data_IF_927273698970
#
_entry.id   IF_927273698970
#
_cell.length_a   1.000
_cell.length_b   1.000
_cell.length_c   1.000
_cell.angle_alpha   90.00
_cell.angle_beta   90.00
_cell.angle_gamma   90.00
#
_symmetry.space_group_name_H-M   'P 1'
#
loop_
_entity.id
_entity.type
_entity.pdbx_description
1 polymer ?
#
# COMPACT_ATOMS: atom_id res chain seq x y z
N UNK A 1 22.65 -21.42 -53.66
CA UNK A 1 24.00 -21.71 -53.50
C UNK A 1 24.33 -20.72 -54.62
N UNK A 2 25.49 -20.56 -54.80
CA UNK A 2 26.21 -19.05 -55.46
C UNK A 2 25.82 -17.58 -54.53
N UNK A 3 26.58 -17.36 -53.93
CA UNK A 3 27.98 -16.68 -53.69
C UNK A 3 28.16 -15.71 -54.09
N UNK A 4 28.20 -14.34 -53.39
CA UNK A 4 29.33 -13.14 -53.64
C UNK A 4 29.70 -12.01 -54.79
N UNK A 5 29.79 -10.78 -53.86
CA UNK A 5 30.66 -9.84 -54.19
C UNK A 5 30.41 -8.66 -54.33
N UNK A 6 30.23 -7.85 -53.39
CA UNK A 6 31.51 -7.13 -52.93
C UNK A 6 32.07 -5.82 -53.61
N UNK A 7 31.09 -4.32 -52.60
CA UNK A 7 31.22 -3.17 -53.23
C UNK A 7 32.08 -2.41 -54.00
N UNK A 8 31.23 -0.96 -54.36
CA UNK A 8 32.17 0.22 -54.49
C UNK A 8 31.16 1.11 -54.05
N UNK A 9 31.22 2.63 -53.43
CA UNK A 9 30.93 3.75 -53.97
C UNK A 9 31.67 4.56 -54.53
N UNK A 10 30.52 5.89 -55.35
CA UNK A 10 30.99 7.06 -55.68
C UNK A 10 29.91 7.82 -55.61
N UNK A 11 30.42 9.16 -55.49
CA UNK A 11 30.04 10.25 -55.30
C UNK A 11 28.91 11.24 -55.91
N UNK A 12 28.13 11.86 -54.73
CA UNK A 12 27.70 13.37 -55.24
C UNK A 12 26.90 13.76 -56.64
N UNK A 13 25.28 14.05 -56.22
CA UNK A 13 24.86 15.23 -56.98
C UNK A 13 23.75 15.69 -56.10
N UNK A 14 23.96 16.91 -55.47
CA UNK A 14 23.43 18.23 -55.35
C UNK A 14 21.85 18.32 -56.18
N UNK A 15 20.95 19.05 -55.12
CA UNK A 15 20.74 20.45 -54.21
C UNK A 15 19.33 20.55 -54.17
N UNK A 16 18.51 20.72 -53.33
CA UNK A 16 17.76 21.48 -52.71
C UNK A 16 16.20 21.86 -53.09
N UNK A 17 15.47 21.80 -52.68
CA UNK A 17 13.84 22.77 -51.82
C UNK A 17 12.95 21.94 -51.91
N UNK A 18 11.96 22.23 -50.56
CA UNK A 18 12.20 23.28 -49.60
C UNK A 18 11.14 22.62 -48.80
N UNK A 19 11.26 22.37 -47.62
CA UNK A 19 10.33 22.41 -46.46
C UNK A 19 10.76 22.98 -45.00
N UNK A 20 9.24 23.73 -44.74
CA UNK A 20 9.39 25.10 -43.69
C UNK A 20 10.03 24.49 -42.72
N UNK A 21 10.26 25.67 -41.70
CA UNK A 21 11.24 25.77 -40.36
C UNK A 21 10.58 26.14 -39.57
N UNK A 22 9.52 25.37 -38.64
CA UNK A 22 9.27 25.87 -37.28
C UNK A 22 10.65 25.84 -36.62
N UNK A 23 10.48 27.57 -35.79
CA UNK A 23 11.69 27.85 -35.00
C UNK A 23 11.10 27.87 -33.85
N UNK A 24 11.02 27.15 -33.21
CA UNK A 24 10.99 26.76 -31.19
C UNK A 24 11.74 27.78 -30.65
N UNK A 25 11.55 28.80 -30.17
CA UNK A 25 11.92 29.84 -29.71
C UNK A 25 13.46 29.11 -28.00
N UNK A 26 14.62 28.90 -28.09
CA UNK A 26 15.31 28.48 -27.24
C UNK A 26 15.20 29.48 -26.15
N UNK A 27 14.40 29.43 -24.96
CA UNK A 27 14.84 30.10 -23.63
C UNK A 27 16.01 29.80 -23.25
N UNK A 28 16.59 30.61 -23.60
CA UNK A 28 17.94 30.32 -22.80
C UNK A 28 17.55 31.09 -21.04
N UNK A 29 17.63 29.64 -20.04
CA UNK A 29 17.54 30.14 -18.58
C UNK A 29 19.07 30.70 -18.60
N UNK A 30 19.73 31.66 -18.25
CA UNK A 30 20.86 32.00 -17.92
C UNK A 30 20.47 31.91 -16.33
N UNK A 31 21.27 31.02 -15.39
CA UNK A 31 20.63 31.15 -14.28
C UNK A 31 22.34 31.53 -13.53
N UNK A 32 22.14 32.98 -13.19
CA UNK A 32 22.85 33.52 -12.47
C UNK A 32 22.78 32.78 -10.88
N UNK A 33 24.19 32.66 -11.18
CA UNK A 33 24.50 32.08 -9.59
C UNK A 33 24.94 32.84 -8.86
N UNK A 34 24.00 33.51 -8.18
CA UNK A 34 24.30 33.93 -6.57
C UNK A 34 24.43 33.22 -5.48
N UNK A 35 25.94 33.68 -4.92
CA UNK A 35 25.76 32.89 -3.73
C UNK A 35 25.06 32.97 -2.54
N UNK A 36 25.49 31.58 -1.81
CA UNK A 36 24.16 31.66 -0.70
C UNK A 36 23.25 31.16 -0.30
N UNK A 37 23.22 30.10 -0.73
CA UNK A 37 21.50 29.19 -0.11
C UNK A 37 21.98 28.02 0.31
N UNK A 38 21.78 27.38 1.47
CA UNK A 38 22.33 26.12 2.00
C UNK A 38 21.13 24.98 0.73
N UNK A 39 21.47 24.37 -0.30
CA UNK A 39 21.28 23.10 -0.34
C UNK A 39 20.41 21.97 0.25
N UNK A 40 19.30 22.50 0.53
CA UNK A 40 18.36 21.74 1.74
C UNK A 40 18.47 20.11 0.62
N UNK A 41 19.43 19.20 1.38
CA UNK A 41 19.79 17.78 0.64
C UNK A 41 18.39 17.32 0.72
N UNK A 42 17.52 17.32 -0.39
CA UNK A 42 15.87 16.55 -0.40
C UNK A 42 16.38 15.19 -0.32
N UNK A 43 16.32 14.61 0.81
CA UNK A 43 16.26 13.46 1.57
C UNK A 43 15.32 12.50 0.76
N UNK A 44 15.50 11.33 -0.15
CA UNK A 44 14.00 10.65 -0.63
C UNK A 44 13.28 10.73 0.69
N UNK A 45 12.21 10.96 0.31
CA UNK A 45 10.76 11.06 1.08
C UNK A 45 10.36 9.69 0.78
N UNK A 46 9.90 9.22 2.15
CA UNK A 46 9.50 7.86 1.92
C UNK A 46 8.08 8.12 2.46
N UNK A 47 6.90 8.28 1.15
CA UNK A 47 5.31 8.34 1.16
C UNK A 47 4.82 8.10 2.54
N UNK A 48 3.81 8.46 3.31
CA UNK A 48 2.72 7.73 4.43
C UNK A 48 2.14 6.37 3.06
N UNK A 49 2.46 5.28 3.57
CA UNK A 49 1.84 3.87 3.04
C UNK A 49 2.37 2.67 3.97
N UNK A 50 1.96 1.73 2.98
CA UNK A 50 2.08 0.19 3.73
C UNK A 50 3.42 0.11 2.78
N UNK A 51 4.16 -1.07 3.89
CA UNK A 51 5.64 -1.40 3.54
C UNK A 51 5.77 -2.64 4.14
N UNK A 52 6.32 -3.84 3.15
CA UNK A 52 7.44 -4.77 3.91
C UNK A 52 8.57 -3.91 3.94
N UNK A 53 8.94 -3.90 5.04
CA UNK A 53 10.28 -3.68 5.47
C UNK A 53 11.58 -4.92 5.46
N UNK A 54 12.00 -4.78 4.90
CA UNK A 54 13.44 -6.14 4.64
C UNK A 54 14.85 -5.42 5.19
N UNK A 55 15.88 -6.15 5.63
CA UNK A 55 17.00 -5.77 5.97
C UNK A 55 17.72 -6.56 4.84
N UNK A 56 18.82 -5.51 4.53
CA UNK A 56 19.60 -6.11 3.39
C UNK A 56 20.45 -7.06 3.61
N UNK A 57 21.02 -7.51 5.15
CA UNK A 57 21.63 -8.28 5.37
C UNK A 57 21.24 -9.68 5.49
N UNK A 58 19.27 -9.73 5.92
CA UNK A 58 19.03 -11.10 6.18
C UNK A 58 17.62 -10.75 5.48
N UNK A 59 16.41 -10.12 5.95
CA UNK A 59 15.33 -10.98 5.68
C UNK A 59 13.93 -9.34 5.78
N UNK A 60 12.73 -9.82 5.79
CA UNK A 60 11.58 -8.80 6.11
C UNK A 60 11.61 -9.33 7.31
N UNK A 61 11.37 -8.00 8.28
CA UNK A 61 10.85 -7.48 9.44
C UNK A 61 9.18 -8.10 9.66
N UNK A 62 9.09 -8.56 10.89
CA UNK A 62 8.02 -9.32 11.16
C UNK A 62 7.87 -9.33 12.81
N UNK A 63 6.42 -9.94 13.23
CA UNK A 63 5.74 -10.23 14.32
C UNK A 63 5.98 -11.55 14.37
N UNK A 64 6.29 -12.15 15.76
CA UNK A 64 6.36 -13.43 16.16
C UNK A 64 4.82 -14.48 16.28
N UNK A 65 3.89 -13.14 16.47
CA UNK A 65 2.61 -13.38 17.16
C UNK A 65 1.94 -12.08 17.30
N UNK A 66 0.10 -12.40 17.78
CA UNK A 66 -0.33 -11.08 18.21
C UNK A 66 0.06 -10.57 19.40
N UNK A 67 1.30 -10.88 19.82
CA UNK A 67 1.65 -10.26 20.95
C UNK A 67 2.61 -8.96 20.91
N UNK A 68 2.37 -7.72 21.81
CA UNK A 68 3.07 -6.87 22.19
C UNK A 68 4.00 -7.13 23.14
N UNK A 69 4.24 -8.07 23.72
CA UNK A 69 5.44 -8.23 24.52
C UNK A 69 6.53 -9.15 24.40
N UNK A 70 6.67 -9.30 22.80
CA UNK A 70 7.48 -9.77 21.68
C UNK A 70 8.73 -8.99 21.21
N UNK A 71 9.47 -8.83 21.65
CA UNK A 71 10.12 -7.68 19.96
C UNK A 71 10.03 -7.99 18.71
N UNK A 72 10.03 -7.16 17.59
CA UNK A 72 10.24 -6.89 16.06
C UNK A 72 11.33 -7.97 16.08
N UNK A 73 11.11 -9.02 15.21
CA UNK A 73 12.64 -9.79 14.43
C UNK A 73 12.21 -9.80 12.88
N UNK A 74 13.31 -9.97 12.49
CA UNK A 74 13.81 -10.45 10.99
C UNK A 74 13.97 -12.07 10.75
N UNK A 75 13.31 -12.70 9.82
CA UNK A 75 13.69 -14.20 9.12
C UNK A 75 14.09 -13.82 7.84
N UNK A 76 15.22 -14.87 7.55
CA UNK A 76 15.14 -15.27 5.88
C UNK A 76 13.90 -16.17 5.01
N UNK A 77 13.37 -16.70 6.37
CA UNK A 77 12.03 -17.73 5.26
C UNK A 77 10.93 -16.23 5.46
N UNK A 78 10.45 -16.65 4.11
CA UNK A 78 9.33 -15.93 3.92
C UNK A 78 8.29 -16.56 4.34
N UNK A 79 7.96 -16.93 6.34
CA UNK A 79 6.64 -17.10 6.85
C UNK A 79 5.88 -15.62 5.94
N UNK A 80 4.54 -16.75 5.34
CA UNK A 80 3.58 -15.44 4.94
C UNK A 80 3.65 -14.39 5.80
N UNK A 81 3.75 -13.22 4.49
CA UNK A 81 3.89 -11.96 5.52
C UNK A 81 2.36 -11.48 5.55
N UNK A 82 1.31 -11.92 6.04
CA UNK A 82 0.17 -11.44 6.61
C UNK A 82 0.33 -10.29 7.06
N UNK A 83 -0.75 -9.66 7.70
CA UNK A 83 -0.71 -8.17 8.75
C UNK A 83 0.60 -7.93 9.13
N UNK A 84 1.39 -9.44 9.99
CA UNK A 84 1.82 -9.35 10.76
C UNK A 84 4.02 -8.79 10.23
N UNK A 85 3.75 -8.78 8.77
CA UNK A 85 4.69 -8.21 8.25
C UNK A 85 4.64 -7.08 7.04
N UNK A 86 3.26 -6.51 7.75
CA UNK A 86 3.15 -5.59 6.96
C UNK A 86 3.51 -4.47 7.93
N UNK A 87 3.66 -3.04 7.38
CA UNK A 87 4.19 -2.05 8.37
C UNK A 87 3.53 -0.63 7.40
N UNK A 88 3.00 0.34 8.69
CA UNK A 88 2.10 1.69 8.34
C UNK A 88 3.65 2.44 8.42
N UNK A 89 3.92 3.17 7.37
CA UNK A 89 4.98 4.21 7.90
C UNK A 89 3.95 5.36 7.53
N UNK A 90 3.94 6.74 8.80
CA UNK A 90 3.94 7.94 8.54
C UNK A 90 4.51 9.11 8.84
N UNK A 91 5.06 10.07 7.87
CA UNK A 91 5.46 11.28 8.48
C UNK A 91 4.51 11.79 9.55
N UNK A 92 5.07 12.42 10.74
CA UNK A 92 4.59 12.57 11.97
C UNK A 92 4.62 14.99 11.50
N UNK A 93 5.55 15.13 10.75
CA UNK A 93 5.98 16.45 10.65
C UNK A 93 6.01 16.79 9.17
N UNK A 94 5.81 18.11 8.78
CA UNK A 94 5.89 18.48 6.90
C UNK A 94 7.54 18.11 6.79
N UNK A 95 8.41 18.24 7.87
CA UNK A 95 9.45 17.72 7.16
C UNK A 95 9.99 16.40 6.58
N UNK A 96 9.24 15.66 6.82
CA UNK A 96 9.67 13.86 6.86
C UNK A 96 10.64 13.86 7.27
N UNK A 97 10.86 14.22 8.49
CA UNK A 97 12.38 13.82 9.37
C UNK A 97 11.97 13.00 10.78
N UNK A 98 10.31 13.22 10.88
CA UNK A 98 10.13 11.70 11.57
C UNK A 98 8.59 11.12 11.47
N UNK A 99 8.95 9.89 11.42
CA UNK A 99 8.11 8.86 11.09
C UNK A 99 7.52 8.10 12.75
N UNK A 100 6.18 8.02 12.36
CA UNK A 100 5.54 6.66 13.38
C UNK A 100 5.14 5.41 12.05
N UNK A 101 6.24 4.83 12.97
CA UNK A 101 5.91 2.86 12.50
C UNK A 101 5.34 2.21 13.21
N UNK A 102 4.07 1.63 12.46
CA UNK A 102 2.82 0.82 12.94
C UNK A 102 2.76 -0.56 12.75
N UNK A 103 2.90 -1.78 13.13
CA UNK A 103 2.27 -3.28 12.88
C UNK A 103 0.71 -3.05 12.27
N UNK A 104 0.72 -3.35 11.06
CA UNK A 104 -0.32 -3.40 10.54
C UNK A 104 -1.57 -4.49 10.90
N UNK A 105 -1.19 -5.73 11.19
CA UNK A 105 -1.46 -6.66 12.19
C UNK A 105 -1.95 -6.68 13.23
N UNK A 106 -1.19 -5.84 14.24
CA UNK A 106 -1.64 -5.31 15.78
C UNK A 106 -2.21 -4.28 15.34
N UNK A 107 -2.34 -3.15 14.68
CA UNK A 107 -2.71 -1.76 14.94
C UNK A 107 -2.27 -0.81 15.68
N UNK A 108 -1.03 -1.13 16.13
CA UNK A 108 0.07 -0.54 17.24
C UNK A 108 1.16 -0.03 16.54
N UNK A 109 1.55 1.48 16.97
CA UNK A 109 3.08 1.36 17.30
C UNK A 109 4.10 0.78 17.27
N UNK A 110 4.95 1.20 17.11
CA UNK A 110 6.68 0.71 17.65
C UNK A 110 6.98 1.34 18.42
N UNK A 111 7.33 1.08 19.42
CA UNK A 111 8.47 1.80 20.24
C UNK A 111 9.66 1.01 20.35
N UNK A 112 10.70 1.78 20.98
CA UNK A 112 12.40 0.85 21.71
C UNK A 112 11.68 1.15 23.20
N UNK A 113 12.25 -0.17 23.59
CA UNK A 113 12.58 -0.94 25.52
C UNK A 113 13.94 -1.35 26.20
N UNK A 114 15.07 -0.40 26.33
CA UNK A 114 15.98 -0.85 26.38
C UNK A 114 16.97 -0.97 24.90
N UNK A 115 17.67 -1.97 24.54
CA UNK A 115 18.25 -2.03 23.32
C UNK A 115 17.35 -2.77 22.66
N UNK A 116 16.09 -3.22 22.34
CA UNK A 116 15.21 -3.60 21.65
C UNK A 116 13.68 -2.88 21.27
N UNK A 117 13.42 -3.31 19.89
CA UNK A 117 11.92 -3.19 19.71
C UNK A 117 10.94 -3.66 19.82
N UNK A 118 9.39 -3.72 20.53
CA UNK A 118 8.53 -3.69 20.41
C UNK A 118 7.49 -3.26 19.65
N UNK A 119 6.05 -3.61 19.21
CA UNK A 119 5.04 -3.06 19.22
C UNK A 119 4.13 -2.67 20.37
N UNK A 120 3.78 -1.42 20.19
CA UNK A 120 2.66 -1.42 21.59
C UNK A 120 2.19 0.15 21.70
N UNK A 121 2.27 0.74 23.43
CA UNK A 121 2.28 2.01 23.12
C UNK A 121 3.16 3.23 21.87
N UNK A 122 2.59 4.45 21.35
CA UNK A 122 3.11 5.20 21.18
C UNK A 122 4.61 5.53 21.80
N UNK A 123 5.88 5.26 21.33
CA UNK A 123 7.16 5.56 21.76
C UNK A 123 7.46 7.26 20.98
N UNK A 124 8.84 7.33 21.18
CA UNK A 124 8.75 8.29 19.97
C UNK A 124 9.07 8.25 18.57
N UNK A 125 9.02 9.40 18.08
CA UNK A 125 8.71 8.92 16.47
C UNK A 125 10.60 8.97 15.76
N UNK A 126 10.80 7.25 15.07
CA UNK A 126 12.16 7.38 14.41
C UNK A 126 12.51 8.25 12.88
N UNK A 127 13.42 8.68 13.25
CA UNK A 127 14.22 9.26 12.00
C UNK A 127 14.39 8.29 10.94
N UNK A 128 14.00 7.95 10.00
CA UNK A 128 14.47 7.78 8.69
C UNK A 128 15.26 7.73 7.36
N UNK A 129 16.48 7.80 7.66
CA UNK A 129 17.45 8.42 6.39
C UNK A 129 17.97 7.18 5.53
N UNK A 130 17.93 8.40 4.50
CA UNK A 130 18.45 7.96 3.23
C UNK A 130 20.40 7.17 3.19
N UNK A 131 20.38 5.94 3.74
CA UNK A 131 22.38 5.64 3.72
C UNK A 131 22.33 5.02 2.31
N UNK A 132 21.93 5.24 1.06
CA UNK A 132 22.55 4.99 0.06
C UNK A 132 21.24 4.18 -0.99
N UNK A 133 21.86 3.54 -1.98
CA UNK A 133 21.06 2.76 -2.82
C UNK A 133 21.83 1.17 -2.64
N UNK A 134 21.40 0.22 -2.79
CA UNK A 134 21.52 -1.47 -3.11
C UNK A 134 22.30 -1.63 -4.74
N UNK A 135 22.62 -3.01 -4.96
CA UNK A 135 23.01 -2.83 -6.04
C UNK A 135 22.17 -3.02 -7.15
N UNK A 136 21.06 -3.40 -7.13
CA UNK A 136 19.54 -2.83 -7.71
C UNK A 136 19.62 -1.41 -8.09
N UNK A 137 20.12 -0.51 -7.73
CA UNK A 137 19.82 0.93 -7.66
C UNK A 137 18.33 1.44 -6.58
N UNK A 138 18.04 0.47 -5.72
CA UNK A 138 17.31 0.78 -4.88
C UNK A 138 17.53 1.82 -3.88
N UNK A 139 16.97 2.35 -3.04
CA UNK A 139 16.74 3.21 -1.80
C UNK A 139 17.09 2.21 -0.89
N UNK A 140 18.05 2.39 0.38
CA UNK A 140 18.19 1.81 1.52
C UNK A 140 18.62 3.13 2.15
N UNK A 141 18.02 2.63 3.52
CA UNK A 141 17.62 3.53 4.72
C UNK A 141 17.99 2.81 5.99
N UNK A 142 18.70 4.16 7.02
CA UNK A 142 18.59 3.59 8.50
C UNK A 142 17.36 4.15 8.99
N UNK A 143 17.25 3.24 10.21
CA UNK A 143 16.10 3.69 10.72
C UNK A 143 16.41 3.78 12.21
N UNK A 144 16.37 5.55 12.38
CA UNK A 144 17.10 5.58 13.67
C UNK A 144 15.85 6.17 15.11
N UNK A 145 16.66 5.93 16.66
CA UNK A 145 16.09 6.24 17.05
C UNK A 145 16.80 7.54 17.85
N UNK A 146 16.26 8.74 17.44
CA UNK A 146 16.50 10.36 18.25
C UNK A 146 16.87 10.62 19.34
N UNK A 147 16.59 9.92 20.70
CA UNK A 147 16.64 9.96 21.87
C UNK A 147 17.75 9.43 22.23
N UNK A 148 18.27 8.48 21.79
CA UNK A 148 19.33 6.88 22.09
C UNK A 148 20.54 7.41 21.01
N UNK A 149 20.41 8.11 19.97
CA UNK A 149 21.25 7.89 18.61
C UNK A 149 21.53 6.91 18.31
N UNK A 150 20.46 5.69 18.31
CA UNK A 150 21.00 4.46 17.74
C UNK A 150 20.14 3.83 16.71
N UNK A 151 20.86 2.83 15.30
CA UNK A 151 19.89 2.68 14.69
C UNK A 151 19.57 1.18 14.77
N UNK A 152 18.24 0.74 14.13
CA UNK A 152 17.88 -0.73 14.10
C UNK A 152 18.91 -1.66 13.37
N UNK A 153 19.54 -2.49 14.43
CA UNK A 153 19.91 -3.07 13.89
C UNK A 153 19.83 -4.87 14.18
N UNK A 154 20.45 -5.98 12.62
CA UNK A 154 19.74 -7.42 12.82
C UNK A 154 20.96 -7.91 13.22
N UNK A 155 21.14 -8.87 14.25
CA UNK A 155 22.24 -9.93 14.29
C UNK A 155 21.94 -10.93 12.73
N UNK A 156 23.22 -10.81 12.13
CA UNK A 156 23.37 -12.13 10.76
C UNK A 156 23.37 -13.34 11.27
N UNK A 157 23.98 -13.57 12.06
CA UNK A 157 24.34 -14.88 12.99
C UNK A 157 23.05 -15.82 13.20
N UNK A 158 22.22 -15.53 13.13
CA UNK A 158 21.04 -16.27 13.91
C UNK A 158 19.81 -16.29 12.61
N UNK A 159 19.06 -17.88 12.54
CA UNK A 159 18.05 -18.14 11.60
C UNK A 159 16.47 -16.74 11.95
N UNK A 160 16.46 -16.11 12.76
CA UNK A 160 15.74 -15.51 13.44
C UNK A 160 16.30 -15.01 14.17
N UNK A 161 16.33 -13.06 14.20
CA UNK A 161 16.94 -12.11 14.94
C UNK A 161 16.08 -11.30 15.46
N UNK A 162 16.41 -10.88 16.57
CA UNK A 162 15.47 -9.50 16.83
C UNK A 162 16.18 -8.07 16.61
N UNK A 163 15.28 -7.22 16.15
CA UNK A 163 15.67 -6.18 16.18
C UNK A 163 16.38 -5.04 17.34
N UNK A 164 17.48 -4.81 17.09
CA UNK A 164 18.35 -4.57 18.37
C UNK A 164 18.53 -2.91 18.10
N UNK A 165 18.96 -2.28 18.68
CA UNK A 165 19.37 -0.86 18.85
C UNK A 165 21.08 -0.90 19.21
N UNK A 166 22.01 -0.34 17.59
CA UNK A 166 23.29 -0.19 18.07
C UNK A 166 23.53 0.93 17.33
N UNK A 167 25.23 1.45 17.79
CA UNK A 167 25.52 2.74 17.50
C UNK A 167 26.11 2.71 15.53
N UNK A 168 25.67 3.17 14.64
CA UNK A 168 25.39 3.80 13.57
C UNK A 168 27.28 3.39 12.75
N UNK A 169 26.71 2.25 12.04
CA UNK A 169 28.18 1.60 11.34
C UNK A 169 28.24 1.59 9.93
N UNK A 170 27.02 2.06 9.67
CA UNK A 170 26.96 2.13 7.94
C UNK A 170 26.66 0.60 7.16
N UNK A 171 26.97 -0.34 8.67
CA UNK A 171 26.79 -1.79 7.52
C UNK A 171 25.81 -2.97 6.83
N UNK A 172 25.44 -3.52 6.36
CA UNK A 172 24.23 -3.79 5.95
C UNK A 172 23.18 -4.14 6.74
N UNK A 173 23.64 -4.78 8.01
CA UNK A 173 23.08 -4.87 8.97
C UNK A 173 22.05 -4.03 9.36
N UNK A 174 22.00 -2.73 9.22
CA UNK A 174 21.64 -1.65 9.40
C UNK A 174 20.88 -0.72 8.13
N UNK A 175 20.80 -1.49 7.05
CA UNK A 175 20.17 -0.90 6.01
C UNK A 175 18.98 -1.31 5.77
N UNK A 176 18.34 -0.40 5.60
CA UNK A 176 16.47 -1.21 5.67
C UNK A 176 16.12 -0.69 4.27
N UNK A 177 15.42 -1.37 3.49
CA UNK A 177 14.52 -1.53 2.51
C UNK A 177 12.95 -1.12 2.67
N UNK A 178 12.19 -0.33 2.10
CA UNK A 178 11.14 -0.46 1.96
C UNK A 178 10.21 -0.39 1.19
N UNK A 179 9.46 -1.30 0.80
CA UNK A 179 8.99 -2.00 -0.09
C UNK A 179 7.28 -1.79 -0.26
N UNK A 180 6.52 -1.06 -0.76
CA UNK A 180 5.50 -0.41 -0.95
C UNK A 180 4.92 -1.84 -1.45
N UNK A 181 3.57 -1.99 -0.46
CA UNK A 181 2.82 -2.72 -0.60
C UNK A 181 1.25 -2.47 -0.35
N UNK A 182 0.57 -2.79 -1.39
CA UNK A 182 -0.99 -2.83 -1.32
C UNK A 182 -1.62 -3.35 0.29
N UNK A 183 -2.40 -3.12 0.99
CA UNK A 183 -3.32 -3.91 1.63
C UNK A 183 -3.98 -5.25 1.37
N UNK A 184 -4.60 -5.22 0.38
CA UNK A 184 -5.60 -6.07 -0.73
C UNK A 184 -4.96 -6.11 -2.27
N UNK A 185 -4.44 -7.24 -2.05
CA UNK A 185 -3.59 -7.27 -3.98
C UNK A 185 -4.74 -6.85 -4.66
N UNK A 186 -4.25 -6.26 -5.49
CA UNK A 186 -5.16 -6.38 -7.05
C UNK A 186 -5.87 -7.77 -7.66
N UNK A 187 -7.24 -7.69 -7.57
CA UNK A 187 -7.59 -8.71 -8.12
C UNK A 187 -9.54 -9.04 -7.90
N UNK A 188 -9.82 -10.12 -8.02
CA UNK A 188 -11.10 -10.20 -7.87
C UNK A 188 -11.67 -11.03 -6.90
N UNK A 189 -12.93 -10.37 -6.08
CA UNK A 189 -13.32 -10.60 -4.75
C UNK A 189 -14.61 -10.90 -4.74
N UNK A 190 -15.06 -11.69 -3.33
CA UNK A 190 -15.95 -11.73 -2.72
C UNK A 190 -15.70 -11.26 -1.35
N UNK A 191 -16.74 -9.95 -1.64
CA UNK A 191 -16.51 -9.17 -0.62
C UNK A 191 -18.02 -9.50 0.55
N UNK A 192 -17.77 -9.89 1.59
CA UNK A 192 -18.40 -9.94 2.86
C UNK A 192 -18.66 -9.10 3.70
N UNK A 193 -19.78 -8.97 4.54
CA UNK A 193 -20.11 -7.72 6.10
C UNK A 193 -19.94 -8.88 7.05
N UNK A 194 -18.91 -8.37 8.00
CA UNK A 194 -18.75 -9.42 9.32
C UNK A 194 -20.13 -9.80 10.06
N UNK A 195 -21.19 -8.59 9.67
CA UNK A 195 -22.26 -8.57 10.46
C UNK A 195 -23.33 -9.21 9.73
N UNK A 196 -23.55 -9.41 8.27
CA UNK A 196 -24.20 -9.75 7.42
C UNK A 196 -23.78 -10.30 6.05
N UNK A 197 -24.00 -11.36 5.76
CA UNK A 197 -23.73 -11.35 3.99
C UNK A 197 -23.17 -11.50 3.26
N UNK A 198 -23.21 -11.37 2.14
CA UNK A 198 -22.37 -10.78 0.82
C UNK A 198 -22.85 -9.20 0.11
N UNK A 199 -21.73 -8.96 -0.18
CA UNK A 199 -22.04 -7.38 -0.99
C UNK A 199 -22.64 -7.89 -2.17
N UNK A 200 -23.44 -7.37 -3.03
CA UNK A 200 -24.36 -7.23 -4.19
C UNK A 200 -24.61 -6.14 -4.74
N UNK A 201 -24.63 -5.97 -6.03
CA UNK A 201 -25.33 -5.21 -7.11
C UNK A 201 -26.76 -5.86 -6.92
N UNK A 202 -27.76 -4.91 -6.67
CA UNK A 202 -29.57 -5.46 -7.04
C UNK A 202 -29.72 -5.52 -7.87
N UNK A 203 -29.11 -4.78 -8.86
CA UNK A 203 -29.43 -5.34 -10.78
C UNK A 203 -28.36 -4.19 -11.35
N UNK A 204 -28.47 -4.45 -12.58
CA UNK A 204 -27.29 -4.52 -13.38
C UNK A 204 -27.89 -2.87 -13.90
N UNK A 205 -27.53 -2.04 -13.03
CA UNK A 205 -28.11 -0.77 -13.41
C UNK A 205 -27.25 -0.09 -12.62
N UNK A 206 -26.96 0.90 -12.77
CA UNK A 206 -26.07 2.08 -12.07
C UNK A 206 -27.11 3.13 -11.37
N UNK A 207 -28.57 2.69 -11.09
CA UNK A 207 -29.31 3.77 -10.52
C UNK A 207 -29.91 3.26 -9.16
N UNK A 208 -29.59 1.87 -8.33
CA UNK A 208 -29.52 1.27 -7.47
C UNK A 208 -28.07 1.54 -6.52
N UNK A 209 -28.30 1.80 -5.11
CA UNK A 209 -27.51 1.30 -4.89
C UNK A 209 -26.99 -0.12 -3.84
N UNK A 210 -25.64 -0.10 -3.75
CA UNK A 210 -24.98 -1.44 -3.94
C UNK A 210 -25.72 -2.16 -2.16
N UNK A 211 -25.83 -3.40 -2.13
CA UNK A 211 -26.71 -3.71 -1.01
C UNK A 211 -26.20 -5.07 -0.27
N UNK A 212 -26.44 -5.28 0.42
CA UNK A 212 -25.99 -6.70 1.60
C UNK A 212 -27.05 -7.70 0.63
N UNK A 213 -26.50 -8.54 0.18
CA UNK A 213 -27.44 -10.56 0.08
C UNK A 213 -27.19 -10.80 1.47
N UNK A 214 -28.22 -11.55 1.98
CA UNK A 214 -28.46 -12.82 2.94
C UNK A 214 -27.78 -13.74 1.95
N UNK A 215 -27.70 -14.06 0.70
CA UNK A 215 -27.00 -15.13 -0.19
C UNK A 215 -25.88 -15.31 -0.38
N UNK A 216 -24.70 -16.42 0.62
CA UNK A 216 -23.88 -16.86 0.04
C UNK A 216 -23.34 -17.01 -0.99
N UNK A 217 -22.32 -16.69 -2.15
CA UNK A 217 -22.35 -17.09 -2.76
C UNK A 217 -21.04 -18.38 -2.83
N UNK A 218 -21.00 -19.45 -3.00
CA UNK A 218 -19.70 -20.64 -2.70
C UNK A 218 -18.63 -19.88 -3.96
N UNK A 219 -17.38 -19.60 -3.45
CA UNK A 219 -16.25 -19.21 -4.30
C UNK A 219 -15.93 -20.35 -5.19
N UNK A 220 -16.29 -19.83 -6.74
CA UNK A 220 -16.02 -20.68 -7.56
C UNK A 220 -16.64 -21.20 -8.45
N UNK A 221 -17.81 -20.22 -9.14
CA UNK A 221 -18.41 -19.96 -10.22
C UNK A 221 -18.66 -18.34 -10.61
N UNK A 222 -18.29 -18.17 -11.85
CA UNK A 222 -17.90 -17.17 -13.11
C UNK A 222 -19.20 -16.87 -13.40
N UNK A 223 -20.60 -17.07 -13.25
CA UNK A 223 -21.43 -17.06 -14.28
C UNK A 223 -21.99 -15.73 -14.43
N UNK A 224 -23.00 -14.93 -15.29
CA UNK A 224 -23.77 -13.69 -14.98
C UNK A 224 -24.55 -13.41 -13.86
N UNK A 225 -25.14 -14.61 -13.59
CA UNK A 225 -25.59 -14.67 -11.99
C UNK A 225 -24.89 -14.09 -10.71
N UNK A 226 -23.30 -14.29 -10.94
CA UNK A 226 -22.60 -14.57 -9.96
C UNK A 226 -21.55 -12.99 -10.35
N UNK A 227 -21.96 -12.36 -11.19
CA UNK A 227 -20.76 -11.42 -11.66
C UNK A 227 -21.43 -10.28 -10.93
N UNK A 228 -22.47 -10.10 -10.48
CA UNK A 228 -22.87 -9.00 -9.39
C UNK A 228 -22.56 -9.09 -8.15
N UNK A 229 -21.80 -10.43 -7.72
CA UNK A 229 -21.07 -10.45 -6.47
C UNK A 229 -19.27 -10.77 -6.39
N UNK A 230 -18.99 -10.26 -7.77
CA UNK A 230 -17.81 -10.10 -7.84
C UNK A 230 -17.57 -8.91 -7.57
N UNK A 231 -16.61 -8.42 -7.20
CA UNK A 231 -15.79 -7.26 -6.55
C UNK A 231 -14.69 -7.06 -7.35
N UNK A 232 -14.01 -5.87 -7.94
CA UNK A 232 -12.59 -5.80 -8.60
C UNK A 232 -12.06 -4.78 -7.97
N UNK A 233 -10.80 -4.96 -7.37
CA UNK A 233 -10.54 -4.00 -6.33
C UNK A 233 -9.22 -3.95 -7.01
N UNK A 234 -9.00 -2.54 -6.94
CA UNK A 234 -7.88 -2.26 -7.51
C UNK A 234 -6.78 -1.22 -6.53
N UNK A 235 -5.67 -1.47 -6.28
CA UNK A 235 -5.04 -0.28 -5.27
C UNK A 235 -4.66 1.11 -6.13
N UNK A 236 -4.72 1.97 -5.39
CA UNK A 236 -3.68 2.97 -6.30
C UNK A 236 -2.52 3.19 -5.83
N UNK A 237 -1.06 2.79 -6.46
CA UNK A 237 0.19 2.82 -6.16
C UNK A 237 0.23 2.29 -4.53
N UNK A 238 0.77 3.09 -4.00
CA UNK A 238 1.40 2.40 -2.53
C UNK A 238 0.21 2.79 -1.38
N UNK A 239 -0.59 3.42 -1.91
CA UNK A 239 -1.43 4.48 -0.61
C UNK A 239 -2.02 3.24 -0.20
N UNK A 240 -3.10 3.26 1.06
CA UNK A 240 -4.53 2.72 1.42
C UNK A 240 -5.53 3.14 0.93
N UNK A 241 -5.85 3.38 -0.40
CA UNK A 241 -6.35 3.68 -1.46
C UNK A 241 -7.02 2.76 -2.13
N UNK A 242 -8.11 2.69 -2.69
CA UNK A 242 -8.56 1.81 -4.01
C UNK A 242 -9.45 2.15 -4.82
N UNK A 243 -9.90 1.50 -6.10
CA UNK A 243 -10.89 1.41 -6.66
C UNK A 243 -11.38 0.56 -6.08
N UNK A 244 -12.68 0.14 -6.77
CA UNK A 244 -13.87 -0.88 -6.14
C UNK A 244 -14.92 -0.73 -7.19
N UNK A 245 -15.09 -2.15 -7.60
CA UNK A 245 -15.97 -2.09 -9.16
C UNK A 245 -16.53 -3.17 -8.98
N UNK A 246 -17.85 -3.53 -9.33
CA UNK A 246 -18.29 -4.87 -9.71
C UNK A 246 -18.22 -5.17 -11.17
N UNK A 247 -17.55 -6.47 -11.29
CA UNK A 247 -17.49 -6.97 -12.21
C UNK A 247 -18.70 -7.04 -13.42
N UNK A 248 -20.01 -7.07 -12.84
CA UNK A 248 -21.13 -6.96 -13.65
C UNK A 248 -21.52 -5.78 -14.65
N UNK A 249 -21.16 -4.52 -14.03
CA UNK A 249 -21.54 -3.37 -14.59
C UNK A 249 -20.09 -2.98 -14.87
N UNK A 250 -18.83 -3.30 -14.68
CA UNK A 250 -17.25 -2.34 -15.41
C UNK A 250 -17.07 -1.22 -14.57
N UNK A 251 -17.88 -0.35 -14.04
CA UNK A 251 -17.77 0.67 -13.58
C UNK A 251 -17.34 0.61 -11.76
N UNK A 252 -17.22 2.02 -11.30
CA UNK A 252 -16.45 2.20 -9.87
C UNK A 252 -17.38 2.57 -9.17
N UNK A 253 -17.83 2.10 -7.69
CA UNK A 253 -18.46 2.69 -6.66
C UNK A 253 -18.21 3.98 -6.69
N UNK A 254 -19.14 4.91 -5.93
CA UNK A 254 -19.34 5.85 -5.73
C UNK A 254 -20.50 6.65 -4.42
N UNK A 255 -20.36 7.47 -3.28
CA UNK A 255 -20.93 7.93 -3.27
C UNK A 255 -22.26 8.97 -3.95
N UNK A 256 -23.41 8.89 -3.38
CA UNK A 256 -24.51 9.39 -3.76
C UNK A 256 -25.03 9.71 -2.51
N UNK A 257 -24.69 11.14 -1.71
CA UNK A 257 -25.52 11.68 -0.43
C UNK A 257 -24.52 10.79 0.83
N UNK A 258 -25.62 9.84 1.14
CA UNK A 258 -25.22 8.66 2.61
C UNK A 258 -25.16 7.40 1.91
N UNK A 259 -25.34 7.01 0.45
CA UNK A 259 -25.41 5.67 0.18
C UNK A 259 -24.32 5.76 -1.04
N UNK A 260 -23.93 4.25 -1.42
CA UNK A 260 -23.05 4.13 -1.99
C UNK A 260 -23.78 3.24 -3.12
N UNK A 261 -23.57 4.06 -5.12
CA UNK A 261 -24.06 3.46 -6.23
C UNK A 261 -22.99 2.70 -7.12
N UNK A 262 -22.92 2.03 -8.44
CA UNK A 262 -21.98 1.93 -8.91
C UNK A 262 -22.37 3.46 -10.72
N UNK A 263 -21.15 3.60 -10.72
CA UNK A 263 -21.06 4.65 -11.47
C UNK A 263 -19.94 4.97 -11.90
N UNK A 264 -19.96 6.19 -13.06
CA UNK A 264 -18.65 7.09 -13.57
C UNK A 264 -18.18 7.92 -12.34
N UNK A 265 -16.77 7.49 -11.37
CA UNK A 265 -16.54 8.38 -10.88
C UNK A 265 -15.22 7.85 -10.65
N UNK A 266 -13.96 9.22 -10.09
CA UNK A 266 -12.63 9.43 -9.51
C UNK A 266 -12.43 8.54 -8.26
N UNK A 267 -13.78 9.05 -7.37
CA UNK A 267 -13.88 8.62 -6.06
C UNK A 267 -12.80 7.50 -5.67
N UNK A 268 -12.02 7.72 -4.57
CA UNK A 268 -11.49 6.45 -3.77
C UNK A 268 -11.71 6.14 -2.52
N UNK A 269 -11.64 4.81 -2.27
CA UNK A 269 -11.57 4.75 -0.86
C UNK A 269 -10.70 3.61 -0.10
N UNK A 270 -10.35 3.87 1.07
CA UNK A 270 -9.15 3.74 2.07
C UNK A 270 -9.52 2.06 2.53
N UNK A 271 -9.00 0.95 1.95
CA UNK A 271 -9.32 0.27 3.07
C UNK A 271 -8.27 -0.11 4.24
N UNK A 272 -8.33 -0.22 5.36
CA UNK A 272 -7.84 -0.17 6.37
C UNK A 272 -7.97 -1.83 7.13
N UNK A 273 -7.15 -2.08 7.62
CA UNK A 273 -6.98 -3.55 9.21
C UNK A 273 -8.01 -3.11 10.16
N UNK A 274 -9.24 -3.65 9.98
CA UNK A 274 -9.95 -3.71 11.65
C UNK A 274 -9.53 -5.07 12.21
N UNK A 275 -8.63 -5.54 12.55
CA UNK A 275 -8.64 -7.10 13.36
C UNK A 275 -9.01 -8.57 12.61
N UNK A 276 -9.23 -9.30 13.29
CA UNK A 276 -9.99 -10.34 12.76
C UNK A 276 -11.03 -10.38 13.70
N UNK A 277 -11.87 -11.18 12.73
CA UNK A 277 -12.98 -11.74 13.22
C UNK A 277 -13.11 -13.31 14.66
N UNK A 278 -14.30 -13.58 14.86
CA UNK A 278 -14.27 -14.84 15.34
C UNK A 278 -13.63 -15.82 15.17
N UNK A 279 -13.46 -16.10 13.38
CA UNK A 279 -13.18 -17.07 12.63
C UNK A 279 -11.38 -16.53 12.57
N UNK A 280 -10.64 -15.91 13.45
CA UNK A 280 -9.14 -15.71 13.25
C UNK A 280 -9.59 -15.02 11.24
N UNK A 281 -10.11 -14.38 10.86
CA UNK A 281 -9.67 -14.20 9.31
C UNK A 281 -9.77 -12.77 9.32
N UNK A 282 -9.07 -12.17 8.14
CA UNK A 282 -8.82 -10.70 8.29
C UNK A 282 -9.84 -10.31 8.09
N UNK A 283 -10.28 -8.86 8.81
CA UNK A 283 -11.00 -8.06 8.33
C UNK A 283 -10.77 -6.53 8.72
N UNK A 284 -11.61 -5.72 7.80
CA UNK A 284 -10.96 -4.35 7.63
C UNK A 284 -11.87 -3.41 7.36
N UNK A 285 -11.76 -1.98 7.50
CA UNK A 285 -13.17 -1.20 7.26
C UNK A 285 -12.88 -0.80 5.77
N UNK A 286 -13.61 -0.16 5.18
CA UNK A 286 -13.67 1.05 3.97
C UNK A 286 -14.31 2.02 3.84
N UNK A 287 -13.36 2.80 4.18
CA UNK A 287 -13.86 4.49 4.08
C UNK A 287 -13.89 5.18 3.31
N UNK A 288 -14.43 6.26 2.67
CA UNK A 288 -14.08 6.89 1.56
C UNK A 288 -13.22 8.01 1.79
N UNK A 289 -12.12 8.32 0.96
CA UNK A 289 -10.78 8.97 1.34
C UNK A 289 -11.09 10.08 1.38
N UNK A 290 -12.17 10.93 0.63
CA UNK A 290 -12.39 12.36 1.20
C UNK A 290 -13.00 12.33 2.49
N UNK A 291 -13.35 11.68 3.02
CA UNK A 291 -14.07 12.17 4.52
C UNK A 291 -13.45 10.71 5.84
N UNK A 292 -14.11 11.23 6.98
CA UNK A 292 -13.91 10.25 7.83
C UNK A 292 -15.28 9.49 7.70
N UNK A 293 -15.89 8.83 6.74
CA UNK A 293 -17.10 7.96 6.99
C UNK A 293 -16.79 7.04 6.21
N UNK A 294 -17.32 5.85 7.12
CA UNK A 294 -16.98 4.39 6.23
C UNK A 294 -18.77 3.41 6.33
N UNK A 295 -18.30 2.67 5.34
CA UNK A 295 -19.28 2.24 4.66
C UNK A 295 -19.50 0.98 6.13
N UNK A 296 -21.14 1.67 6.12
CA UNK A 296 -21.99 0.58 6.95
C UNK A 296 -23.43 -0.17 6.71
N UNK A 297 -23.70 -1.50 7.14
CA UNK A 297 -25.34 -1.75 6.35
C UNK A 297 -25.86 -1.67 7.80
N UNK A 298 -27.28 -1.65 7.87
CA UNK A 298 -28.38 -1.75 9.20
C UNK A 298 -28.51 -3.51 8.98
N UNK A 299 -27.88 -3.99 9.97
CA UNK A 299 -28.13 -5.50 10.26
C UNK A 299 -29.87 -6.30 11.11
N UNK A 300 -30.50 -5.01 11.00
CA UNK A 300 -32.47 -5.10 11.01
C UNK A 300 -32.94 -5.08 9.96
N UNK A 301 -32.05 -4.89 8.86
CA UNK A 301 -32.89 -4.25 7.23
C UNK A 301 -32.23 -5.68 6.38
N UNK A 302 -33.27 -6.54 6.24
CA UNK A 302 -33.07 -7.55 5.04
C UNK A 302 -32.76 -6.98 3.78
N UNK A 303 -31.40 -7.07 3.34
CA UNK A 303 -31.22 -6.27 1.77
C UNK A 303 -30.73 -4.86 1.93
N UNK A 304 -30.15 -4.42 3.40
CA UNK A 304 -29.68 -3.44 3.84
C UNK A 304 -28.67 -2.73 2.07
N UNK A 305 -29.12 -1.64 2.36
CA UNK A 305 -28.14 -0.93 0.90
C UNK A 305 -26.87 -0.95 2.19
N UNK A 306 -25.87 -0.66 1.37
CA UNK A 306 -24.38 0.20 2.02
C UNK A 306 -24.49 1.60 2.01
N UNK A 307 -24.67 1.83 3.27
CA UNK A 307 -24.67 3.65 3.83
C UNK A 307 -23.36 3.87 4.33
N UNK A 308 -23.28 5.26 4.08
CA UNK A 308 -22.25 5.64 5.31
C UNK A 308 -22.57 6.52 6.43
N UNK A 309 -21.77 6.04 7.27
CA UNK A 309 -21.53 6.39 8.92
C UNK A 309 -20.31 6.85 9.38
N UNK A 310 -20.48 7.35 10.48
CA UNK A 310 -19.12 7.79 11.11
C UNK A 310 -18.26 6.44 11.26
N UNK A 311 -17.18 6.35 11.97
CA UNK A 311 -16.18 4.75 12.29
C UNK A 311 -16.98 5.01 13.62
N UNK A 312 -17.30 3.83 14.45
CA UNK A 312 -17.81 3.47 15.55
C UNK A 312 -16.77 2.15 15.81
N UNK A 313 -15.84 2.30 16.54
CA UNK A 313 -15.23 1.30 17.33
C UNK A 313 -15.69 -0.14 17.34
N UNK A 314 -15.09 -0.85 16.65
CA UNK A 314 -15.77 -2.89 16.97
C UNK A 314 -16.85 -3.07 16.30
N UNK A 315 -17.43 -2.62 15.82
CA UNK A 315 -19.19 -2.76 14.96
C UNK A 315 -19.44 -3.23 13.81
N UNK A 316 -19.48 -4.63 14.06
CA UNK A 316 -19.76 -5.72 12.96
C UNK A 316 -20.19 -5.14 11.48
N UNK A 317 -20.84 -4.56 12.08
CA UNK A 317 -21.74 -3.65 10.60
C UNK A 317 -20.66 -2.60 9.73
N UNK A 318 -19.47 -2.83 10.34
CA UNK A 318 -18.77 -1.35 9.50
C UNK A 318 -17.38 -2.72 9.15
N UNK A 319 -17.14 -3.84 9.45
CA UNK A 319 -16.28 -4.31 8.82
C UNK A 319 -16.54 -5.23 7.89
N UNK A 320 -15.67 -5.42 6.78
CA UNK A 320 -15.84 -6.22 5.50
C UNK A 320 -14.64 -7.64 5.90
N UNK A 321 -14.61 -8.49 4.99
CA UNK A 321 -13.97 -9.64 4.02
C UNK A 321 -13.76 -9.37 3.03
N UNK A 322 -12.75 -9.83 2.38
CA UNK A 322 -12.34 -9.76 1.19
C UNK A 322 -11.72 -11.45 0.71
N UNK A 323 -12.24 -11.99 0.23
CA UNK A 323 -12.05 -13.41 -0.12
C UNK A 323 -11.90 -13.31 -2.06
N UNK A 324 -10.58 -13.52 -1.78
CA UNK A 324 -9.86 -13.64 -3.42
C UNK A 324 -10.94 -14.83 -4.44
N UNK A 325 -11.31 -14.60 -5.34
CA UNK A 325 -11.69 -15.46 -6.05
C UNK A 325 -10.77 -15.95 -7.33
N UNK A 326 -11.09 -17.54 -7.12
CA UNK A 326 -9.63 -17.97 -8.25
C UNK A 326 -9.87 -17.59 -9.25
N UNK A 327 -8.90 -16.93 -10.28
CA UNK A 327 -8.97 -17.04 -11.92
C UNK A 327 -8.37 -18.17 -12.03
N UNK A 328 -9.88 -19.93 -12.90
CA UNK A 328 -9.50 -20.80 -13.45
C UNK A 328 -8.89 -20.70 -14.67
#
# INVERSE_FOLDING_TARGET
MFSKIITFGLETLALVHAAPSFQVPMVSCNVNIGASGTLAHLLPDIPSGNYHVYNEAWGSAQLRSHSTTEPIFVSLTRESVGPFGMWKIEPQDDTNEKYAISNIGLGVPVHNSGNLIFPGEPGEAFAIERAGQDDNKQDVFTIKVPSVNKVWTVDTNTVRSNVSLKEELGLPSQKWKFVPVPLIPSGTYHVYNEAWGSLQLRSYSNKEPIFISDTVESPGNLSMASATFHWKIEPHGNSNEYTISNLGLEVPVHKISNLIFTGQSDERFAIEYAGQDVSKEDVFTIKVSSENSVWTVDTNTVRSNVSLKRLEQGLPSQKWKFVPVPLN
#
